data_IF_457158617022
#
_entry.id   IF_457158617022
#
_cell.length_a   1.000
_cell.length_b   1.000
_cell.length_c   1.000
_cell.angle_alpha   90.00
_cell.angle_beta   90.00
_cell.angle_gamma   90.00
#
_symmetry.space_group_name_H-M   'P 1'
#
loop_
_entity.id
_entity.type
_entity.pdbx_description
1 polymer ?
#
# COMPACT_ATOMS: atom_id res chain seq x y z
N UNK A 1 -36.47 1.92 -9.97
CA UNK A 1 -35.68 0.23 -9.99
C UNK A 1 -35.68 -0.68 -8.86
N UNK A 2 -35.64 -1.78 -9.51
CA UNK A 2 -36.06 -2.70 -8.73
C UNK A 2 -34.97 -3.31 -7.77
N UNK A 3 -34.83 -3.40 -6.75
CA UNK A 3 -33.14 -4.06 -5.91
C UNK A 3 -33.06 -5.30 -6.10
N UNK A 4 -34.08 -6.33 -6.67
CA UNK A 4 -33.53 -7.84 -7.62
C UNK A 4 -32.46 -7.31 -8.86
N UNK A 5 -32.79 -6.31 -9.56
CA UNK A 5 -32.32 -5.80 -10.83
C UNK A 5 -30.78 -5.50 -10.63
N UNK A 6 -30.94 -4.12 -10.18
CA UNK A 6 -30.18 -3.86 -9.36
C UNK A 6 -28.83 -4.98 -8.98
N UNK A 7 -29.13 -5.76 -8.29
CA UNK A 7 -28.15 -6.73 -7.52
C UNK A 7 -27.78 -7.94 -8.51
N UNK A 8 -28.61 -8.44 -9.20
CA UNK A 8 -28.28 -8.96 -10.48
C UNK A 8 -26.92 -8.77 -11.63
N UNK A 9 -27.49 -7.25 -12.31
CA UNK A 9 -26.92 -6.80 -13.09
C UNK A 9 -25.51 -5.96 -12.56
N UNK A 10 -26.10 -5.05 -11.41
CA UNK A 10 -24.28 -4.19 -11.03
C UNK A 10 -23.81 -4.82 -10.09
N UNK A 11 -24.10 -5.58 -8.60
CA UNK A 11 -23.07 -6.11 -8.32
C UNK A 11 -23.22 -7.64 -8.73
N UNK A 12 -23.60 -8.60 -9.45
CA UNK A 12 -22.89 -9.67 -9.42
C UNK A 12 -22.47 -9.92 -11.02
N UNK A 13 -23.29 -9.64 -12.11
CA UNK A 13 -22.52 -9.44 -13.26
C UNK A 13 -21.55 -8.50 -13.39
N UNK A 14 -21.32 -7.31 -12.65
CA UNK A 14 -20.54 -6.21 -12.92
C UNK A 14 -19.03 -6.80 -11.82
N UNK A 15 -19.28 -6.19 -10.45
CA UNK A 15 -18.69 -6.01 -9.79
C UNK A 15 -17.88 -7.75 -9.46
N UNK A 16 -18.76 -8.34 -8.97
CA UNK A 16 -18.51 -9.60 -8.47
C UNK A 16 -17.81 -10.62 -9.91
N UNK A 17 -18.59 -10.36 -11.13
CA UNK A 17 -17.99 -11.35 -12.02
C UNK A 17 -16.38 -10.51 -12.62
N UNK A 18 -16.25 -9.37 -12.99
CA UNK A 18 -15.33 -8.53 -13.92
C UNK A 18 -14.42 -8.21 -12.40
N UNK A 19 -14.70 -7.05 -11.83
CA UNK A 19 -13.74 -6.66 -10.98
C UNK A 19 -12.87 -7.87 -10.13
N UNK A 20 -13.29 -8.05 -8.59
CA UNK A 20 -13.22 -9.32 -8.05
C UNK A 20 -12.43 -9.83 -8.03
N UNK A 21 -12.42 -10.61 -9.14
CA UNK A 21 -11.36 -11.35 -9.13
C UNK A 21 -10.46 -11.03 -9.68
N UNK A 22 -10.06 -10.01 -10.59
CA UNK A 22 -8.45 -9.21 -11.06
C UNK A 22 -8.72 -8.58 -10.05
N UNK A 23 -8.86 -8.18 -8.58
CA UNK A 23 -8.57 -7.73 -7.65
C UNK A 23 -7.38 -8.82 -6.78
N UNK A 24 -8.70 -9.66 -6.70
CA UNK A 24 -8.33 -10.96 -5.98
C UNK A 24 -6.87 -11.38 -6.30
N UNK A 25 -6.60 -12.28 -7.56
CA UNK A 25 -6.10 -12.36 -7.94
C UNK A 25 -4.69 -11.26 -8.63
N UNK A 26 -4.79 -10.46 -8.27
CA UNK A 26 -3.45 -8.83 -8.14
C UNK A 26 -3.08 -9.31 -6.61
N UNK A 27 -3.85 -8.91 -5.77
CA UNK A 27 -2.99 -9.01 -4.83
C UNK A 27 -2.84 -10.09 -3.84
N UNK A 28 -3.45 -11.52 -4.30
CA UNK A 28 -3.01 -12.77 -4.69
C UNK A 28 -1.57 -12.94 -4.84
N UNK A 29 -1.47 -12.54 -5.76
CA UNK A 29 -0.20 -13.15 -6.52
C UNK A 29 0.71 -11.71 -6.02
N UNK A 30 0.68 -10.47 -5.64
CA UNK A 30 1.81 -9.65 -5.12
C UNK A 30 2.16 -10.42 -3.56
N UNK A 31 1.06 -10.41 -2.91
CA UNK A 31 1.68 -11.04 -1.45
C UNK A 31 2.21 -12.66 -1.42
N UNK A 32 1.78 -13.53 -2.71
CA UNK A 32 2.20 -14.86 -3.07
C UNK A 32 4.01 -14.19 -2.99
N UNK A 33 4.31 -13.38 -4.16
CA UNK A 33 5.49 -13.03 -4.76
C UNK A 33 6.55 -12.41 -3.42
N UNK A 34 5.72 -11.69 -2.31
CA UNK A 34 5.93 -11.42 -1.38
C UNK A 34 6.44 -12.33 -0.69
N UNK A 35 5.91 -13.01 -0.39
CA UNK A 35 6.18 -14.22 0.94
C UNK A 35 7.56 -15.23 0.27
N UNK A 36 7.42 -15.32 -0.92
CA UNK A 36 8.10 -16.32 -1.52
C UNK A 36 9.61 -14.95 -1.61
N UNK A 37 10.21 -13.93 -1.51
CA UNK A 37 10.86 -13.02 -1.61
C UNK A 37 11.49 -12.94 -0.10
N UNK A 38 10.41 -13.06 1.16
CA UNK A 38 11.04 -12.60 2.42
C UNK A 38 11.73 -14.50 2.83
N UNK A 39 11.08 -15.69 1.94
CA UNK A 39 12.04 -16.65 2.54
C UNK A 39 13.30 -16.74 1.73
N UNK A 40 13.57 -15.75 0.41
CA UNK A 40 15.22 -16.04 -0.58
C UNK A 40 15.61 -14.97 0.18
N UNK A 41 15.20 -13.96 0.39
CA UNK A 41 16.44 -12.83 1.18
C UNK A 41 16.44 -12.68 2.82
N UNK A 42 17.29 -12.66 3.13
CA UNK A 42 17.73 -12.61 4.62
C UNK A 42 16.79 -11.04 4.97
N UNK A 43 15.55 -10.76 5.01
CA UNK A 43 14.88 -9.35 4.45
C UNK A 43 14.96 -8.86 6.37
N UNK A 44 14.62 -9.62 7.68
CA UNK A 44 14.64 -9.71 9.16
C UNK A 44 16.06 -9.35 9.52
N UNK A 45 17.18 -10.25 8.97
CA UNK A 45 18.28 -9.48 9.11
C UNK A 45 18.70 -8.30 8.64
N UNK A 46 18.24 -7.33 7.50
CA UNK A 46 18.40 -6.19 6.96
C UNK A 46 17.67 -5.12 7.78
N UNK A 47 16.03 -5.60 8.02
CA UNK A 47 15.36 -4.83 8.94
C UNK A 47 16.05 -4.43 10.12
N UNK A 48 15.77 -5.35 10.97
CA UNK A 48 16.48 -5.48 12.39
C UNK A 48 18.08 -4.18 12.27
N UNK A 49 18.90 -4.12 11.14
CA UNK A 49 19.86 -3.69 11.87
C UNK A 49 19.79 -2.04 10.78
N UNK A 50 18.50 -1.87 9.46
CA UNK A 50 18.38 -0.69 9.07
C UNK A 50 17.29 0.01 8.98
N UNK A 51 16.29 -0.05 10.09
CA UNK A 51 14.86 0.46 10.45
C UNK A 51 14.30 1.72 9.99
N UNK A 52 15.67 2.57 9.94
CA UNK A 52 15.48 3.77 9.92
C UNK A 52 15.45 3.61 7.69
N UNK A 53 16.36 3.15 6.91
CA UNK A 53 15.92 2.97 5.82
C UNK A 53 14.48 1.91 5.43
N UNK A 54 14.23 1.18 5.97
CA UNK A 54 12.76 0.71 6.02
C UNK A 54 11.46 1.79 6.23
N UNK A 55 12.17 2.36 6.97
CA UNK A 55 11.20 3.77 6.96
C UNK A 55 10.87 4.35 5.80
N UNK A 56 12.03 4.89 5.17
CA UNK A 56 12.24 5.57 3.92
C UNK A 56 11.90 4.95 2.45
N UNK A 57 11.92 3.44 2.81
CA UNK A 57 11.41 2.52 1.87
C UNK A 57 9.77 2.39 1.89
N UNK A 58 9.58 2.54 2.98
CA UNK A 58 8.09 2.30 3.18
C UNK A 58 7.28 3.91 2.67
N UNK A 59 7.90 4.88 2.50
CA UNK A 59 7.19 6.03 2.13
C UNK A 59 7.90 6.06 0.84
N UNK A 60 8.70 5.73 0.20
CA UNK A 60 8.86 5.32 -1.09
C UNK A 60 7.83 4.69 -2.19
N UNK A 61 7.76 3.28 -1.14
CA UNK A 61 6.72 2.72 -2.16
C UNK A 61 5.25 3.25 -1.81
N UNK A 62 5.31 3.94 -1.11
CA UNK A 62 3.84 4.36 -0.80
C UNK A 62 3.62 5.35 -2.21
N UNK A 63 4.34 6.25 -2.73
CA UNK A 63 4.63 6.80 -4.29
C UNK A 63 3.85 5.53 -5.25
N UNK A 64 3.96 4.48 -4.83
CA UNK A 64 3.49 3.70 -6.00
C UNK A 64 1.75 3.39 -6.33
N UNK A 65 0.86 4.36 -7.68
CA UNK A 65 -0.71 4.34 -7.37
C UNK A 65 -1.02 3.08 -7.27
N UNK A 66 -1.04 1.80 -6.21
CA UNK A 66 -1.28 0.27 -6.32
C UNK A 66 -1.83 0.14 -4.83
N UNK A 67 -1.98 -0.32 -4.10
CA UNK A 67 -2.62 -1.28 -3.28
C UNK A 67 -1.72 -2.53 -2.80
N UNK A 68 -1.06 -3.21 -3.68
CA UNK A 68 -0.52 -4.24 -3.49
C UNK A 68 1.19 -4.09 -2.83
N UNK A 69 1.75 -3.48 -3.05
CA UNK A 69 3.04 -3.09 -2.90
C UNK A 69 3.31 -3.06 -0.73
N UNK A 70 1.78 -2.08 -0.74
CA UNK A 70 1.85 -1.35 0.59
C UNK A 70 1.46 -2.84 1.66
N UNK A 71 0.60 -3.75 1.28
CA UNK A 71 0.33 -4.61 1.82
C UNK A 71 1.27 -5.58 2.63
N UNK A 72 2.91 -5.11 1.75
CA UNK A 72 4.19 -5.94 2.36
C UNK A 72 4.31 -5.27 4.09
N UNK A 73 3.46 -4.23 4.14
CA UNK A 73 4.10 -3.60 5.52
C UNK A 73 3.15 -4.05 6.30
N UNK A 74 1.63 -4.21 6.00
CA UNK A 74 0.64 -4.63 6.84
C UNK A 74 1.21 -5.74 7.05
N UNK A 75 1.53 -6.83 6.43
CA UNK A 75 1.77 -7.96 6.58
C UNK A 75 3.61 -8.28 8.00
N UNK A 76 4.44 -7.45 7.25
CA UNK A 76 5.37 -7.30 8.42
C UNK A 76 5.20 -6.24 9.77
N UNK A 77 4.34 -5.58 9.96
CA UNK A 77 3.94 -5.62 11.15
C UNK A 77 3.01 -6.62 11.93
N UNK A 78 1.77 -7.04 11.11
CA UNK A 78 1.50 -8.15 11.97
C UNK A 78 2.40 -8.93 12.32
N UNK A 79 3.68 -9.30 11.77
CA UNK A 79 4.79 -10.10 11.54
C UNK A 79 5.70 -9.52 13.38
N UNK A 80 5.51 -8.56 13.56
CA UNK A 80 6.14 -7.66 14.76
C UNK A 80 7.58 -7.57 14.36
N UNK A 81 7.83 -7.26 12.63
CA UNK A 81 9.12 -7.38 12.00
C UNK A 81 9.47 -5.45 11.77
N UNK A 82 8.73 -4.85 12.26
CA UNK A 82 7.93 -2.99 11.66
C UNK A 82 7.83 -2.76 12.57
N UNK A 83 7.77 -1.39 13.07
CA UNK A 83 7.22 -0.45 14.40
C UNK A 83 5.96 0.03 13.28
N UNK A 84 5.14 0.49 14.16
CA UNK A 84 4.07 1.58 14.18
C UNK A 84 4.29 2.27 13.15
N UNK A 85 5.32 3.24 13.50
CA UNK A 85 5.59 4.46 12.19
C UNK A 85 6.18 4.39 10.92
N UNK A 86 6.59 1.98 10.22
CA UNK A 86 6.83 2.33 9.22
C UNK A 86 5.60 1.92 9.01
N UNK A 87 4.76 1.40 9.18
CA UNK A 87 3.63 1.04 8.98
C UNK A 87 2.40 2.60 8.47
N UNK A 88 2.78 3.35 9.34
CA UNK A 88 1.79 4.91 9.54
C UNK A 88 2.31 5.40 8.39
N UNK A 89 3.63 5.53 7.76
CA UNK A 89 3.99 5.78 6.79
C UNK A 89 4.09 5.39 5.64
N UNK A 90 3.46 4.35 5.29
CA UNK A 90 3.07 3.68 4.73
C UNK A 90 1.87 3.70 3.69
N UNK A 91 0.76 3.70 4.97
CA UNK A 91 -0.73 4.09 4.50
C UNK A 91 -0.97 5.66 4.38
N UNK A 92 0.02 6.36 5.10
CA UNK A 92 -0.40 8.03 4.64
C UNK A 92 0.03 8.11 3.27
N UNK A 93 1.08 7.84 2.85
CA UNK A 93 1.69 8.00 1.39
C UNK A 93 1.05 7.55 0.48
N UNK A 94 0.26 5.92 0.74
CA UNK A 94 -0.52 5.51 -0.38
C UNK A 94 -1.65 5.96 -0.54
N UNK A 95 -1.88 6.63 -1.74
CA UNK A 95 -3.12 6.90 -2.42
C UNK A 95 -4.49 5.75 -3.01
N UNK A 96 -3.55 4.78 -2.65
CA UNK A 96 -4.12 3.53 -3.80
C UNK A 96 -4.53 3.80 -4.89
N UNK A 97 -5.36 3.05 -5.58
CA UNK A 97 -6.25 2.95 -6.78
C UNK A 97 -6.88 4.28 -7.27
N UNK A 98 -6.99 5.52 -6.35
CA UNK A 98 -7.72 6.83 -6.10
C UNK A 98 -6.90 7.29 -7.31
N UNK A 99 -5.50 7.24 -7.17
CA UNK A 99 -4.96 8.08 -8.08
C UNK A 99 -5.09 7.97 -9.36
N UNK A 100 -5.25 6.73 -9.82
CA UNK A 100 -5.41 6.14 -11.62
C UNK A 100 -6.53 7.09 -12.21
N UNK A 101 -7.19 7.41 -11.77
CA UNK A 101 -8.39 8.63 -12.35
C UNK A 101 -8.03 9.79 -12.68
N UNK A 102 -7.09 10.65 -11.96
CA UNK A 102 -6.37 11.51 -11.84
C UNK A 102 -5.08 11.77 -12.48
N UNK A 103 -4.53 10.75 -12.72
CA UNK A 103 -3.31 11.29 -13.64
C UNK A 103 -3.20 11.25 -15.21
N UNK A 104 -4.64 11.19 -15.87
CA UNK A 104 -5.05 11.26 -17.24
C UNK A 104 -5.32 13.21 -17.32
N UNK A 105 -6.02 13.58 -15.88
CA UNK A 105 -6.17 14.74 -15.74
C UNK A 105 -5.31 15.71 -15.90
N UNK A 106 -4.32 15.50 -14.38
CA UNK A 106 -3.35 16.49 -14.49
C UNK A 106 -2.17 15.65 -13.61
N UNK A 107 -1.00 15.66 -13.87
CA UNK A 107 0.14 15.03 -13.91
C UNK A 107 1.07 15.56 -12.68
N UNK A 108 0.50 17.02 -12.73
CA UNK A 108 1.14 18.22 -12.16
C UNK A 108 0.49 17.98 -10.42
N UNK A 109 -0.87 18.09 -10.95
CA UNK A 109 -1.74 17.87 -9.28
C UNK A 109 -1.39 16.18 -8.71
N UNK A 110 -1.58 15.56 -9.53
CA UNK A 110 -0.85 13.69 -9.13
C UNK A 110 0.59 14.22 -8.30
N UNK A 111 1.69 14.89 -8.88
CA UNK A 111 2.93 14.86 -8.35
C UNK A 111 2.81 15.79 -7.35
N UNK A 112 1.81 16.99 -7.12
CA UNK A 112 1.69 17.56 -5.84
C UNK A 112 1.52 16.80 -4.88
N UNK A 113 0.52 16.36 -4.77
CA UNK A 113 -0.29 15.16 -4.17
C UNK A 113 0.91 14.48 -3.56
N UNK A 114 1.46 13.60 -4.28
CA UNK A 114 2.39 12.34 -3.63
C UNK A 114 3.24 13.46 -3.24
N UNK A 115 3.65 14.21 -3.19
CA UNK A 115 5.28 15.27 -2.56
C UNK A 115 4.71 16.01 -1.18
N UNK A 116 2.93 16.06 -1.42
CA UNK A 116 2.92 16.29 0.30
C UNK A 116 2.41 15.09 1.05
N UNK A 117 2.26 14.12 0.66
CA UNK A 117 1.73 12.86 1.37
C UNK A 117 2.77 12.01 1.62
N UNK A 118 3.82 12.30 1.12
CA UNK A 118 5.05 12.05 1.45
C UNK A 118 5.58 12.76 2.16
N UNK A 119 5.73 14.32 2.24
CA UNK A 119 6.66 14.55 3.20
C UNK A 119 6.10 14.33 4.60
N UNK A 120 4.28 14.73 4.60
CA UNK A 120 3.22 14.35 6.00
C UNK A 120 3.84 12.51 6.25
N UNK A 121 3.97 11.58 5.76
CA UNK A 121 3.84 10.49 6.04
C UNK A 121 5.55 10.08 6.67
N UNK A 122 6.41 10.70 6.17
CA UNK A 122 8.15 10.61 6.53
C UNK A 122 7.91 11.60 7.46
N UNK A 123 7.40 12.81 7.47
CA UNK A 123 7.53 13.39 9.20
C UNK A 123 7.10 12.98 9.92
N UNK A 124 5.75 12.37 10.26
CA UNK A 124 5.24 11.39 11.11
C UNK A 124 5.55 10.19 11.36
N UNK A 125 6.34 9.43 10.14
CA UNK A 125 7.01 8.60 10.88
C UNK A 125 7.96 8.56 11.22
N UNK A 126 8.87 9.06 11.00
CA UNK A 126 9.96 9.77 11.59
C UNK A 126 9.96 9.88 13.35
N UNK A 127 8.84 11.39 13.88
CA UNK A 127 8.46 11.75 14.64
C UNK A 127 8.27 10.19 15.86
N UNK A 128 7.58 9.46 15.09
CA UNK A 128 7.23 8.88 15.89
C UNK A 128 8.22 7.03 16.18
N UNK A 129 8.87 6.87 14.63
CA UNK A 129 10.26 6.35 15.16
C UNK A 129 11.18 6.76 15.94
N UNK A 130 11.20 8.02 16.76
CA UNK A 130 12.08 8.79 17.39
C UNK A 130 11.56 8.42 18.98
N UNK A 131 10.20 8.48 19.18
CA UNK A 131 9.36 8.16 20.18
C UNK A 131 9.28 6.70 20.33
N UNK A 132 10.06 5.52 19.40
CA UNK A 132 10.53 4.42 20.17
C UNK A 132 8.45 3.17 19.62
N UNK A 133 7.78 4.49 18.77
CA UNK A 133 6.34 3.27 17.71
C UNK A 133 6.97 2.76 16.78
#
# INVERSE_FOLDING_TARGET
>A
LNLKHYLKEHVWNHIVKKHMWKIFLWSFFVLLITDIGFKFWNLEAFVNAHMLWVLVIAGLVGIIPESGPHLIFVIMFARGLIPFSVLLTSAIVQDGHGMLPLLPFSLKDCLLIKLINLSIGLGLGIILFCLGF
#
